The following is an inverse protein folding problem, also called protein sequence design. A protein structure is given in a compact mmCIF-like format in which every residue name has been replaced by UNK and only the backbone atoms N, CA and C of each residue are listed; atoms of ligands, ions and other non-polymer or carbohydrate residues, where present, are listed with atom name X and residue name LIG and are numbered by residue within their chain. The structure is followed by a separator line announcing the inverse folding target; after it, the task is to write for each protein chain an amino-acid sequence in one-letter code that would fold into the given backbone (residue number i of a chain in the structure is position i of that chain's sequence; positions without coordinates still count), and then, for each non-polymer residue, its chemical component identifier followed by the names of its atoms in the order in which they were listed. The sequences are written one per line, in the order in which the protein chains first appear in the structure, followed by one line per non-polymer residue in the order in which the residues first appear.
data_IF_194637355828
#
_entry.id   IF_194637355828
#
_cell.length_a   1.000
_cell.length_b   1.000
_cell.length_c   1.000
_cell.angle_alpha   90.00
_cell.angle_beta   90.00
_cell.angle_gamma   90.00
#
_symmetry.space_group_name_H-M   'P 1'
#
loop_
_entity.id
_entity.type
_entity.pdbx_description
1 polymer ?
#
# COMPACT_ATOMS: atom_id res chain seq x y z
N UNK A 1 13.22 -3.87 -16.67
CA UNK A 1 12.58 -5.27 -17.21
C UNK A 1 10.53 -4.32 -17.11
N UNK A 2 9.87 -4.34 -17.65
CA UNK A 2 8.39 -3.84 -17.25
C UNK A 2 7.06 -5.09 -17.18
N UNK A 3 6.88 -4.48 -15.93
CA UNK A 3 5.45 -5.89 -15.66
C UNK A 3 4.15 -5.47 -16.37
N UNK A 4 3.74 -6.91 -16.45
CA UNK A 4 2.19 -6.97 -17.17
C UNK A 4 1.44 -5.89 -16.19
N UNK A 5 -0.03 -5.82 -16.74
CA UNK A 5 -0.97 -5.42 -16.05
C UNK A 5 -1.49 -6.38 -14.59
N UNK A 6 -1.30 -7.51 -14.89
CA UNK A 6 -1.51 -8.62 -13.94
C UNK A 6 -0.48 -8.83 -12.77
N UNK A 7 0.67 -8.42 -13.23
CA UNK A 7 1.76 -8.68 -12.05
C UNK A 7 1.32 -7.07 -11.39
N UNK A 8 1.04 -6.01 -11.84
CA UNK A 8 0.85 -4.84 -11.16
C UNK A 8 -0.59 -4.72 -10.32
N UNK A 9 -1.47 -5.76 -10.41
CA UNK A 9 -2.95 -6.04 -9.98
C UNK A 9 -2.29 -6.32 -8.59
N UNK A 10 -1.13 -7.85 -8.98
CA UNK A 10 -0.68 -8.75 -7.56
C UNK A 10 0.03 -7.53 -6.74
N UNK A 11 1.23 -7.00 -7.61
CA UNK A 11 2.02 -5.84 -6.73
C UNK A 11 1.10 -4.67 -5.85
N UNK A 12 0.02 -4.32 -6.61
CA UNK A 12 -0.64 -3.28 -5.73
C UNK A 12 -1.85 -4.10 -4.83
N UNK A 13 -2.38 -5.04 -5.01
CA UNK A 13 -2.81 -5.63 -4.06
C UNK A 13 -2.03 -5.94 -3.02
N UNK A 14 -0.64 -6.49 -2.57
CA UNK A 14 -0.09 -6.82 -1.58
C UNK A 14 0.08 -5.55 -1.19
N UNK A 15 1.25 -4.37 -1.95
CA UNK A 15 1.27 -3.26 -1.35
C UNK A 15 -0.07 -2.63 -0.50
N UNK A 16 -1.33 -2.63 -0.81
CA UNK A 16 -2.30 -2.36 -0.33
C UNK A 16 -2.48 -2.93 1.18
N UNK A 17 -2.25 -4.40 1.20
CA UNK A 17 -2.67 -5.07 2.09
C UNK A 17 -1.72 -4.23 3.09
N UNK A 18 -0.28 -4.51 3.01
CA UNK A 18 0.84 -4.25 3.86
C UNK A 18 0.45 -3.39 4.08
N UNK A 19 0.36 -1.45 3.42
CA UNK A 19 0.36 0.12 3.91
C UNK A 19 -0.79 -0.63 5.25
N UNK A 20 -1.95 -0.93 4.24
CA UNK A 20 -3.18 -1.24 5.88
C UNK A 20 -2.82 -1.60 7.09
N UNK A 21 -2.12 -2.75 7.00
CA UNK A 21 -2.01 -3.80 8.30
C UNK A 21 -1.03 -2.66 8.96
N UNK A 22 0.50 -1.78 8.69
CA UNK A 22 1.59 -1.12 8.97
C UNK A 22 0.69 -0.30 9.52
N UNK A 23 0.04 0.62 8.75
CA UNK A 23 -0.11 1.93 9.48
C UNK A 23 -1.60 1.58 10.50
N UNK A 24 -2.04 0.08 10.63
CA UNK A 24 -3.10 -0.20 11.82
C UNK A 24 -2.02 -0.26 12.69
N UNK A 25 -0.98 -1.30 12.29
CA UNK A 25 0.22 -1.08 13.73
C UNK A 25 0.43 -0.14 14.06
N UNK A 26 1.51 0.47 13.26
CA UNK A 26 1.18 2.28 13.92
C UNK A 26 0.52 2.62 15.03
N UNK A 27 -0.45 2.77 14.68
CA UNK A 27 -1.69 3.73 15.24
C UNK A 27 -1.49 2.55 16.67
N UNK A 28 -1.99 1.32 16.49
CA UNK A 28 -2.06 0.42 17.83
C UNK A 28 -0.84 0.77 18.87
N UNK A 29 -0.11 0.47 18.41
CA UNK A 29 1.50 1.16 19.07
C UNK A 29 1.52 2.60 19.59
N UNK A 30 0.98 3.70 18.83
CA UNK A 30 0.68 5.02 19.49
C UNK A 30 0.06 5.24 20.62
N UNK A 31 -1.31 4.00 20.21
CA UNK A 31 -2.02 3.99 21.64
C UNK A 31 -2.39 3.67 23.02
N UNK A 32 -0.98 2.16 22.62
CA UNK A 32 -0.62 1.02 23.75
C UNK A 32 0.66 2.29 24.46
N UNK A 33 1.28 2.35 24.10
CA UNK A 33 2.76 2.91 24.81
C UNK A 33 2.93 4.02 24.29
N UNK A 34 1.95 5.26 23.47
CA UNK A 34 2.62 6.18 23.43
C UNK A 34 3.05 6.94 21.81
N UNK A 35 3.01 8.04 21.40
CA UNK A 35 2.89 8.74 20.14
C UNK A 35 4.82 9.05 20.11
N UNK A 36 5.04 9.25 21.64
CA UNK A 36 6.49 9.80 21.95
C UNK A 36 7.39 8.68 21.84
N UNK A 37 7.44 7.59 21.89
CA UNK A 37 8.06 6.13 21.84
C UNK A 37 8.92 5.93 20.71
N UNK A 38 9.70 5.56 20.74
CA UNK A 38 10.60 5.19 19.49
C UNK A 38 10.14 4.30 18.46
N UNK A 39 9.58 3.20 19.12
CA UNK A 39 8.93 1.80 18.36
C UNK A 39 7.81 2.88 17.93
N UNK A 40 7.16 3.51 18.07
CA UNK A 40 5.72 4.42 17.05
C UNK A 40 6.49 5.26 16.11
N UNK A 41 7.61 5.73 16.91
CA UNK A 41 8.51 6.49 15.02
C UNK A 41 8.86 5.71 13.78
N UNK A 42 9.01 4.68 14.38
CA UNK A 42 9.96 3.34 13.67
C UNK A 42 8.83 2.70 12.79
N UNK A 43 7.69 2.42 13.63
CA UNK A 43 6.55 1.97 12.44
C UNK A 43 5.82 2.83 11.70
N UNK A 44 5.89 4.21 12.27
CA UNK A 44 5.41 5.56 11.79
C UNK A 44 6.13 5.67 10.39
N UNK A 45 7.33 5.54 10.38
CA UNK A 45 8.05 5.99 9.12
C UNK A 45 8.21 4.37 8.45
N UNK A 46 7.95 3.67 8.98
CA UNK A 46 8.31 2.71 8.04
C UNK A 46 6.93 2.36 7.02
N UNK A 47 5.76 2.96 7.89
CA UNK A 47 3.89 2.95 7.05
C UNK A 47 4.26 4.01 6.12
N UNK A 48 5.22 5.08 6.15
CA UNK A 48 5.38 5.91 5.46
C UNK A 48 6.33 5.81 3.99
N UNK A 49 7.60 5.01 4.78
CA UNK A 49 8.26 4.87 3.41
C UNK A 49 7.50 3.18 2.38
N UNK A 50 6.33 2.82 3.25
CA UNK A 50 5.42 1.78 2.32
C UNK A 50 4.61 2.29 1.53
N UNK A 51 4.08 3.60 1.51
CA UNK A 51 2.61 4.09 1.26
C UNK A 51 3.47 4.65 0.19
N UNK A 52 4.89 5.40 0.17
CA UNK A 52 5.86 6.36 -0.91
C UNK A 52 6.09 5.10 -1.92
N UNK A 53 6.68 3.76 -1.74
CA UNK A 53 6.69 2.72 -2.53
C UNK A 53 5.33 2.37 -2.87
N UNK A 54 4.49 2.41 -2.75
CA UNK A 54 3.59 2.19 -3.57
C UNK A 54 2.86 3.34 -4.07
N UNK A 55 3.09 4.80 -3.83
CA UNK A 55 2.72 5.27 -5.14
C UNK A 55 3.63 5.33 -6.23
N UNK A 56 5.25 5.47 -5.44
CA UNK A 56 6.15 5.42 -6.74
C UNK A 56 6.31 4.76 -7.74
N UNK A 57 5.72 3.18 -7.58
CA UNK A 57 5.25 1.82 -8.21
C UNK A 57 4.03 2.27 -8.85
N UNK A 58 2.71 2.70 -8.98
CA UNK A 58 1.91 3.13 -9.52
C UNK A 58 2.18 4.35 -10.76
N UNK A 59 2.98 4.94 -10.07
CA UNK A 59 3.78 6.15 -11.12
C UNK A 59 4.59 5.52 -12.36
N UNK A 60 5.19 4.51 -11.88
CA UNK A 60 5.80 3.50 -12.80
C UNK A 60 4.95 2.92 -13.77
N UNK A 61 3.86 2.15 -13.21
CA UNK A 61 3.05 1.99 -13.80
C UNK A 61 2.65 2.57 -15.33
N UNK A 62 1.62 3.79 -14.75
CA UNK A 62 1.59 4.64 -15.63
C UNK A 62 2.72 5.67 -16.82
N UNK A 63 3.85 5.30 -16.04
CA UNK A 63 4.94 5.48 -17.19
C UNK A 63 4.77 4.36 -18.27
N UNK A 64 4.82 2.98 -17.84
CA UNK A 64 5.44 2.01 -18.31
C UNK A 64 3.46 1.56 -19.27
N UNK A 65 2.40 2.22 -19.08
CA UNK A 65 1.15 2.73 -20.08
C UNK A 65 0.76 3.82 -19.79
N UNK A 66 0.88 4.22 -20.92
CA UNK A 66 0.93 5.84 -20.88
C UNK A 66 -0.90 6.01 -21.34
N UNK A 67 -1.34 5.16 -21.79
CA UNK A 67 -2.97 5.03 -22.40
C UNK A 67 -3.68 4.38 -21.33
N UNK A 68 -3.13 4.31 -19.95
CA UNK A 68 -4.38 3.57 -19.43
C UNK A 68 -5.31 4.70 -18.43
N UNK A 69 -6.71 4.86 -18.75
CA UNK A 69 -7.37 5.55 -17.91
C UNK A 69 -7.27 5.65 -16.55
N UNK A 70 -7.50 6.61 -15.86
CA UNK A 70 -6.93 7.19 -14.69
C UNK A 70 -7.75 6.38 -13.78
N UNK A 71 -8.78 5.62 -13.97
CA UNK A 71 -9.64 4.50 -13.24
C UNK A 71 -8.21 3.58 -12.87
N UNK A 72 -7.49 3.51 -13.71
CA UNK A 72 -6.57 2.27 -13.48
C UNK A 72 -5.49 2.31 -11.61
N UNK A 73 -5.55 3.65 -11.37
CA UNK A 73 -5.08 3.79 -9.89
C UNK A 73 -5.81 2.51 -9.13
N UNK A 74 -6.95 2.23 -9.19
CA UNK A 74 -7.92 1.19 -8.41
C UNK A 74 -6.83 -0.64 -8.17
N UNK A 75 -5.85 -0.30 -9.12
CA UNK A 75 -4.88 -1.35 -8.80
C UNK A 75 -4.18 -1.36 -7.69
N UNK A 76 -3.67 0.12 -7.18
CA UNK A 76 -2.91 0.71 -6.18
C UNK A 76 -3.94 0.91 -4.35
N UNK A 77 -4.92 1.02 -4.77
CA UNK A 77 -5.98 1.98 -3.82
C UNK A 77 -7.08 0.87 -3.59
N UNK A 78 -7.67 0.06 -4.43
CA UNK A 78 -8.85 -1.08 -4.28
C UNK A 78 -8.26 -1.59 -2.72
N UNK A 79 -9.73 -1.35 -1.78
CA UNK A 79 -9.68 -1.81 -0.37
C UNK A 79 -9.47 -3.62 -0.60
N UNK A 80 -8.55 -4.08 0.07
CA UNK A 80 -8.47 -5.83 0.13
C UNK A 80 -10.13 -6.18 0.37
N UNK A 81 -10.46 -6.81 -0.23
CA UNK A 81 -11.87 -7.45 -0.17
C UNK A 81 -12.03 -8.54 0.90
N UNK A 82 -12.41 -7.92 2.25
CA UNK A 82 -12.19 -9.12 3.34
C UNK A 82 -11.91 -10.92 2.77
N UNK A 83 -10.93 -11.52 3.24
CA UNK A 83 -10.52 -12.65 2.55
C UNK A 83 -12.25 -13.56 3.03
N UNK A 84 -12.71 -12.88 4.17
CA UNK A 84 -14.12 -13.72 3.95
C UNK A 84 -15.25 -13.20 3.75
N UNK A 85 -15.42 -12.16 2.36
CA UNK A 85 -16.22 -11.93 1.72
C UNK A 85 -16.43 -12.56 -0.08
N UNK A 86 -15.01 -13.82 0.22
CA UNK A 86 -15.42 -14.46 -1.30
C UNK A 86 -15.69 -15.86 -1.07
N UNK A 87 -16.81 -16.24 -0.24
CA UNK A 87 -17.73 -17.40 -0.54
C UNK A 87 -19.22 -17.19 -0.80
#
# INVERSE_FOLDING_TARGET
MKPTLEEYDELGAELCFLCSRLSRLACLIGQQIGVSKDSYKHAREAARSLDKCKSVTEDLMFYHYPGLPREAITIFYRHPKNPQEQE
#
